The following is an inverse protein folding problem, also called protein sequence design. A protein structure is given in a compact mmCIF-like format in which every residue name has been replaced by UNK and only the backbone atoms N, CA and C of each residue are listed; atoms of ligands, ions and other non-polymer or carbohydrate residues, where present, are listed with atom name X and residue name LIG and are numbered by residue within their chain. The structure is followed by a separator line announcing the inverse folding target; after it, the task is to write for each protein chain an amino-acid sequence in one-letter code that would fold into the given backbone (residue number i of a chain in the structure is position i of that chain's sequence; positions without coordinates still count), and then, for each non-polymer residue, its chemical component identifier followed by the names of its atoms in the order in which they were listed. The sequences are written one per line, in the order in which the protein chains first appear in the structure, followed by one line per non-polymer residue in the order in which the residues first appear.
data_IF_945535294134
#
_entry.id   IF_945535294134
#
_cell.length_a   1.000
_cell.length_b   1.000
_cell.length_c   1.000
_cell.angle_alpha   90.00
_cell.angle_beta   90.00
_cell.angle_gamma   90.00
#
_symmetry.space_group_name_H-M   'P 1'
#
loop_
_entity.id
_entity.type
_entity.pdbx_description
1 polymer ?
#
# COMPACT_ATOMS: atom_id res chain seq x y z
N UNK A 1 -55.74 39.37 -8.11
CA UNK A 1 -54.14 39.76 -6.71
C UNK A 1 -52.96 38.80 -7.16
N UNK A 2 -51.56 39.48 -7.47
CA UNK A 2 -50.88 38.89 -8.52
C UNK A 2 -49.88 38.81 -7.92
N UNK A 3 -49.50 37.54 -6.86
CA UNK A 3 -48.28 37.32 -6.14
C UNK A 3 -47.28 36.67 -6.91
N UNK A 4 -46.56 37.32 -6.88
CA UNK A 4 -45.14 37.07 -7.61
C UNK A 4 -43.78 36.10 -6.11
N UNK A 5 -43.59 35.20 -6.41
CA UNK A 5 -42.81 34.56 -5.82
C UNK A 5 -41.43 35.29 -5.36
N UNK A 6 -40.80 36.14 -3.84
CA UNK A 6 -39.89 36.64 -3.96
C UNK A 6 -38.52 35.83 -4.06
N UNK A 7 -38.07 35.85 -4.95
CA UNK A 7 -36.87 35.71 -5.41
C UNK A 7 -36.15 35.90 -4.20
N UNK A 8 -35.95 34.75 -3.24
CA UNK A 8 -34.69 35.04 -2.15
C UNK A 8 -33.58 34.48 -3.15
N UNK A 9 -32.98 35.74 -3.60
CA UNK A 9 -31.27 35.96 -4.65
C UNK A 9 -30.60 34.70 -3.13
N UNK A 10 -30.34 33.84 -3.88
CA UNK A 10 -29.16 32.91 -2.92
C UNK A 10 -28.32 34.09 -2.40
N UNK A 11 -27.47 34.39 -1.24
CA UNK A 11 -26.87 35.14 -0.89
C UNK A 11 -25.38 35.06 -1.77
N UNK A 12 -24.84 36.29 -2.08
CA UNK A 12 -23.40 36.29 -3.08
C UNK A 12 -22.84 35.75 -2.06
N UNK A 13 -21.96 34.92 -2.27
CA UNK A 13 -20.58 34.54 -2.23
C UNK A 13 -19.66 35.83 -1.62
N UNK A 14 -19.32 34.97 -0.42
CA UNK A 14 -18.54 36.33 0.21
C UNK A 14 -16.73 36.25 -0.75
N UNK A 15 -16.76 37.56 -0.44
CA UNK A 15 -15.19 37.92 -1.30
C UNK A 15 -14.43 36.77 -1.14
N UNK A 16 -13.85 36.70 0.15
CA UNK A 16 -13.06 35.82 0.77
C UNK A 16 -13.16 34.06 0.05
N UNK A 17 -14.55 33.98 -0.05
CA UNK A 17 -14.67 32.54 -0.89
C UNK A 17 -14.00 32.33 -1.81
N UNK A 18 -14.52 33.64 -2.69
CA UNK A 18 -14.33 34.01 -4.10
C UNK A 18 -12.63 33.56 -4.24
N UNK A 19 -12.28 34.79 -3.43
CA UNK A 19 -10.31 34.34 -3.65
C UNK A 19 -10.00 32.68 -3.11
N UNK A 20 -10.59 32.57 -2.23
CA UNK A 20 -9.90 31.37 -2.06
C UNK A 20 -10.30 30.30 -3.47
N UNK A 21 -11.29 30.07 -3.41
CA UNK A 21 -11.66 29.47 -5.48
C UNK A 21 -11.16 29.60 -5.86
N UNK A 22 -10.70 30.99 -6.57
CA UNK A 22 -9.78 31.30 -7.52
C UNK A 22 -8.49 30.43 -7.06
N UNK A 23 -7.81 31.09 -6.17
CA UNK A 23 -6.80 29.98 -5.74
C UNK A 23 -6.25 29.16 -5.74
N UNK A 24 -7.47 28.22 -5.35
CA UNK A 24 -7.44 26.78 -5.80
C UNK A 24 -7.74 26.00 -7.44
N UNK A 25 -8.32 26.91 -7.91
CA UNK A 25 -8.25 26.69 -9.38
C UNK A 25 -7.30 26.76 -10.02
N UNK A 26 -6.49 28.13 -9.62
CA UNK A 26 -5.06 28.22 -10.12
C UNK A 26 -3.86 26.95 -9.87
N UNK A 27 -4.04 26.53 -8.01
CA UNK A 27 -3.25 25.14 -7.98
C UNK A 27 -3.92 23.94 -8.96
N UNK A 28 -5.03 24.04 -8.83
CA UNK A 28 -5.24 22.61 -10.14
C UNK A 28 -4.74 22.88 -11.30
N UNK A 29 -5.01 23.68 -12.04
CA UNK A 29 -4.30 23.88 -13.30
C UNK A 29 -2.88 23.69 -13.23
N UNK A 30 -1.73 24.24 -11.78
CA UNK A 30 -0.11 24.02 -11.84
C UNK A 30 -0.83 22.93 -11.78
N UNK A 31 -1.15 21.71 -10.61
CA UNK A 31 -1.06 20.24 -11.02
C UNK A 31 -1.19 19.31 -12.27
N UNK A 32 -2.32 19.74 -12.61
CA UNK A 32 -2.60 19.43 -13.92
C UNK A 32 -1.88 19.66 -15.14
N UNK A 33 -1.03 20.96 -15.10
CA UNK A 33 -0.02 20.90 -15.71
C UNK A 33 1.37 19.66 -15.65
N UNK A 34 1.83 19.80 -14.07
CA UNK A 34 2.65 19.21 -13.74
C UNK A 34 2.80 17.67 -14.11
N UNK A 35 1.02 17.20 -13.93
CA UNK A 35 1.01 15.91 -14.45
C UNK A 35 1.03 15.90 -15.70
N UNK A 36 0.81 15.95 -16.87
CA UNK A 36 1.03 16.05 -17.82
C UNK A 36 2.15 16.29 -18.40
N UNK A 37 3.15 17.33 -18.04
CA UNK A 37 4.48 17.42 -18.46
C UNK A 37 5.23 16.35 -18.03
N UNK A 38 5.33 15.76 -16.29
CA UNK A 38 5.81 14.71 -16.13
C UNK A 38 5.68 13.32 -16.73
N UNK A 39 4.29 13.56 -17.21
CA UNK A 39 3.79 11.80 -17.77
C UNK A 39 4.61 12.17 -19.38
N UNK A 40 4.76 13.25 -20.41
CA UNK A 40 5.12 13.58 -21.58
C UNK A 40 6.77 13.30 -21.28
N UNK A 41 7.38 13.37 -20.57
CA UNK A 41 8.92 13.69 -20.35
C UNK A 41 9.26 12.24 -20.31
N UNK A 42 8.49 11.24 -19.06
CA UNK A 42 8.84 10.15 -19.05
C UNK A 42 8.48 9.28 -20.52
N UNK A 43 7.91 9.81 -21.46
CA UNK A 43 7.44 9.39 -22.45
C UNK A 43 6.45 8.17 -22.48
N UNK A 44 5.35 8.14 -21.41
CA UNK A 44 3.98 7.68 -21.02
C UNK A 44 2.65 8.07 -21.77
N UNK A 45 2.36 6.55 -22.41
CA UNK A 45 1.33 7.00 -22.60
C UNK A 45 0.19 6.91 -21.98
N UNK A 46 -1.51 7.21 -22.10
CA UNK A 46 -2.12 6.76 -21.13
C UNK A 46 -2.33 4.84 -21.30
N UNK A 47 -2.04 4.15 -22.04
CA UNK A 47 -2.21 3.43 -21.89
C UNK A 47 -1.20 2.37 -20.91
N UNK A 48 -0.39 2.91 -21.32
CA UNK A 48 1.35 2.50 -20.09
C UNK A 48 0.60 2.91 -18.75
N UNK A 49 0.42 3.87 -18.08
CA UNK A 49 -0.48 4.69 -17.09
C UNK A 49 -1.71 3.47 -16.63
N UNK A 50 -2.95 3.50 -17.47
CA UNK A 50 -3.79 2.53 -17.55
C UNK A 50 -3.17 0.96 -16.82
N UNK A 51 -2.56 0.29 -17.76
CA UNK A 51 -2.19 -1.09 -17.56
C UNK A 51 -1.29 -0.93 -16.23
N UNK A 52 -0.45 0.20 -15.57
CA UNK A 52 0.01 -0.05 -14.66
C UNK A 52 -0.65 0.33 -13.52
N UNK A 53 -1.35 1.08 -13.71
CA UNK A 53 -2.19 1.55 -12.18
C UNK A 53 -3.71 1.11 -12.29
N UNK A 54 -3.81 0.77 -13.08
CA UNK A 54 -5.52 0.34 -13.26
C UNK A 54 -6.56 1.47 -13.37
N UNK A 55 -5.85 2.89 -13.51
CA UNK A 55 -6.84 3.70 -13.67
C UNK A 55 -7.49 3.77 -15.06
N UNK A 56 -9.08 3.88 -15.43
CA UNK A 56 -9.24 3.64 -16.98
C UNK A 56 -8.96 4.79 -17.53
N UNK A 57 -8.63 4.97 -18.86
CA UNK A 57 -7.43 5.90 -19.73
C UNK A 57 -8.37 7.12 -20.03
N UNK A 58 -9.56 6.89 -19.85
CA UNK A 58 -10.69 8.08 -19.76
C UNK A 58 -10.36 9.13 -18.60
N UNK A 59 -10.48 8.14 -17.36
CA UNK A 59 -10.45 9.09 -16.27
C UNK A 59 -9.31 9.71 -16.06
N UNK A 60 -7.95 8.86 -16.69
CA UNK A 60 -6.79 9.71 -16.89
C UNK A 60 -6.22 11.45 -17.27
N UNK A 61 -7.09 10.68 -18.40
CA UNK A 61 -7.52 11.91 -19.66
C UNK A 61 -8.54 13.28 -19.27
N UNK A 62 -9.37 12.97 -17.85
CA UNK A 62 -10.41 13.83 -17.88
C UNK A 62 -9.50 14.56 -16.16
N UNK A 63 -8.80 13.80 -16.00
CA UNK A 63 -7.59 14.41 -14.51
C UNK A 63 -6.81 15.51 -15.00
N UNK A 64 -5.86 15.02 -16.51
CA UNK A 64 -5.26 15.90 -16.85
C UNK A 64 -5.99 16.82 -17.72
N UNK A 65 -7.42 16.89 -17.89
CA UNK A 65 -7.47 18.28 -18.62
C UNK A 65 -8.59 19.23 -17.54
N UNK A 66 -8.27 18.62 -16.18
CA UNK A 66 -9.25 19.36 -15.28
C UNK A 66 -10.53 18.81 -14.92
N UNK A 67 -11.31 17.85 -15.78
CA UNK A 67 -12.98 17.65 -15.58
C UNK A 67 -12.94 16.67 -14.58
N UNK A 68 -13.10 16.83 -13.63
CA UNK A 68 -13.13 15.80 -12.69
C UNK A 68 -14.60 15.84 -12.46
N UNK A 69 -15.40 16.47 -13.16
CA UNK A 69 -16.82 15.95 -12.78
C UNK A 69 -17.01 14.87 -13.63
N UNK A 70 -16.37 14.47 -14.71
CA UNK A 70 -16.59 13.26 -15.74
C UNK A 70 -16.29 11.96 -15.05
N UNK A 71 -15.36 11.66 -13.69
CA UNK A 71 -15.09 10.65 -13.13
C UNK A 71 -16.55 10.22 -12.27
N UNK A 72 -17.16 9.13 -12.47
CA UNK A 72 -18.01 8.53 -12.04
C UNK A 72 -17.49 8.10 -10.75
N UNK A 73 -18.97 8.56 -9.65
CA UNK A 73 -18.94 8.72 -8.17
C UNK A 73 -17.48 9.75 -7.43
N UNK A 74 -17.69 10.98 -7.47
CA UNK A 74 -16.60 12.28 -7.04
C UNK A 74 -15.88 11.79 -6.13
N UNK A 75 -15.77 10.47 -5.54
CA UNK A 75 -15.51 10.00 -4.23
C UNK A 75 -13.92 9.20 -4.64
N UNK A 76 -14.29 8.36 -6.06
CA UNK A 76 -12.99 7.79 -6.83
C UNK A 76 -12.17 9.05 -7.09
N UNK A 77 -12.24 10.22 -7.50
CA UNK A 77 -11.35 11.28 -8.06
C UNK A 77 -10.14 11.37 -7.42
N UNK A 78 -10.43 11.57 -6.06
CA UNK A 78 -9.33 11.88 -4.95
C UNK A 78 -8.35 10.67 -4.91
N UNK A 79 -8.94 8.95 -4.97
CA UNK A 79 -8.25 8.08 -4.86
C UNK A 79 -7.25 7.85 -6.51
N UNK A 80 -7.85 8.63 -7.68
CA UNK A 80 -7.08 8.79 -9.04
C UNK A 80 -5.88 9.78 -8.81
N UNK A 81 -6.59 10.61 -7.71
CA UNK A 81 -5.21 11.68 -7.99
C UNK A 81 -4.22 11.63 -7.30
N UNK A 82 -4.43 10.92 -6.58
CA UNK A 82 -3.21 9.89 -5.73
C UNK A 82 -2.21 8.99 -5.76
N UNK A 83 -3.17 8.44 -6.93
CA UNK A 83 -2.72 6.92 -7.37
C UNK A 83 -1.73 7.31 -8.64
N UNK A 84 -2.35 8.02 -9.21
CA UNK A 84 -1.30 8.84 -10.60
C UNK A 84 -0.31 9.76 -10.23
N UNK A 85 -0.43 10.77 -8.90
CA UNK A 85 1.07 11.36 -8.55
C UNK A 85 1.86 10.29 -7.78
N UNK A 86 1.66 9.85 -7.24
CA UNK A 86 2.43 8.03 -7.15
C UNK A 86 3.21 7.77 -8.29
N UNK A 87 2.38 7.18 -9.07
CA UNK A 87 2.79 6.50 -10.25
C UNK A 87 3.73 7.73 -10.89
N UNK A 88 3.74 8.63 -10.78
CA UNK A 88 4.62 10.12 -11.92
C UNK A 88 5.81 10.06 -10.81
N UNK A 89 6.04 9.68 -9.73
CA UNK A 89 6.73 10.47 -8.71
C UNK A 89 6.85 11.79 -8.18
N UNK A 90 5.39 11.64 -8.14
CA UNK A 90 4.92 13.55 -7.80
C UNK A 90 4.41 13.29 -6.10
N UNK A 91 4.51 14.29 -5.56
CA UNK A 91 3.92 14.61 -4.00
C UNK A 91 2.42 14.17 -3.85
N UNK A 92 1.68 12.50 -3.35
CA UNK A 92 -0.04 12.74 -3.60
C UNK A 92 -0.13 13.65 -3.00
N UNK A 93 0.04 14.21 -1.58
CA UNK A 93 -0.86 14.99 -0.58
C UNK A 93 -0.85 16.52 -1.49
N UNK A 94 0.13 17.28 -1.54
CA UNK A 94 -0.10 18.10 -2.66
C UNK A 94 -0.97 18.00 -3.95
N UNK A 95 -0.89 17.23 -4.59
CA UNK A 95 -1.61 16.46 -5.66
C UNK A 95 -3.11 16.79 -5.04
N UNK A 96 -3.65 15.82 -3.66
CA UNK A 96 -4.85 15.71 -3.88
C UNK A 96 -4.96 17.43 -3.04
N UNK A 97 -4.75 17.82 -2.15
CA UNK A 97 -4.76 19.06 -1.81
C UNK A 97 -5.08 20.40 -3.07
N UNK A 98 -4.75 20.20 -3.97
CA UNK A 98 -4.91 20.91 -5.15
C UNK A 98 -6.29 20.25 -6.33
N UNK A 99 -6.59 19.54 -5.79
CA UNK A 99 -7.81 19.42 -6.46
C UNK A 99 -9.35 20.23 -6.25
N UNK A 100 -9.83 20.36 -6.69
CA UNK A 100 -10.30 21.43 -7.00
C UNK A 100 -11.86 20.60 -5.76
N UNK A 101 -12.75 21.70 -5.18
CA UNK A 101 -14.04 21.50 -4.05
C UNK A 101 -15.28 20.27 -5.60
N UNK A 102 -15.33 19.16 -5.01
CA UNK A 102 -16.43 18.04 -5.75
C UNK A 102 -18.07 18.11 -5.25
N UNK A 103 -18.86 18.13 -5.84
CA UNK A 103 -19.88 18.17 -5.13
C UNK A 103 -19.84 16.40 -4.58
N UNK A 104 -21.06 16.89 -2.97
CA UNK A 104 -21.10 15.46 -3.14
C UNK A 104 -21.59 14.60 -3.82
N UNK A 105 -21.87 13.37 -3.82
CA UNK A 105 -22.20 12.27 -4.21
C UNK A 105 -23.79 12.33 -4.66
N UNK A 106 -24.70 12.15 -5.35
CA UNK A 106 -25.97 12.41 -5.41
C UNK A 106 -26.86 11.26 -5.26
N UNK A 107 -27.12 11.47 -4.02
CA UNK A 107 -28.35 9.99 -3.36
C UNK A 107 -27.68 9.83 -2.22
N UNK A 108 -26.86 10.17 -2.19
CA UNK A 108 -25.76 9.61 -0.33
C UNK A 108 -25.66 10.68 0.11
N UNK A 109 -26.49 11.34 0.40
CA UNK A 109 -26.99 12.14 1.89
C UNK A 109 -26.29 11.52 2.97
N UNK A 110 -25.16 11.45 3.54
CA UNK A 110 -24.39 10.81 4.84
C UNK A 110 -25.24 10.67 5.70
N UNK A 111 -25.93 9.28 6.23
CA UNK A 111 -26.69 9.30 7.45
C UNK A 111 -26.31 10.29 8.40
N UNK A 112 -26.88 10.60 9.05
CA UNK A 112 -26.24 11.73 10.11
C UNK A 112 -26.10 10.79 11.61
N UNK A 113 -24.92 10.78 12.03
CA UNK A 113 -24.66 9.83 12.86
C UNK A 113 -23.16 9.18 12.47
N UNK A 114 -22.42 8.84 11.61
CA UNK A 114 -21.83 8.06 11.59
C UNK A 114 -20.59 8.66 11.52
N UNK A 115 -20.02 9.91 12.29
CA UNK A 115 -19.00 10.46 12.30
C UNK A 115 -18.27 9.59 13.61
N UNK A 116 -17.15 9.00 12.87
CA UNK A 116 -16.74 8.17 14.38
C UNK A 116 -15.40 9.06 14.40
N UNK A 117 -15.65 10.07 15.55
CA UNK A 117 -14.46 10.86 16.10
C UNK A 117 -13.75 9.82 17.00
N UNK A 118 -12.72 9.27 16.28
CA UNK A 118 -11.69 8.82 17.46
C UNK A 118 -10.78 9.74 17.42
N UNK A 119 -10.95 10.45 18.35
CA UNK A 119 -9.79 11.19 18.78
C UNK A 119 -8.63 10.79 18.94
N UNK A 120 -7.19 11.47 18.03
CA UNK A 120 -6.12 11.00 18.19
C UNK A 120 -5.99 10.93 19.38
N UNK A 121 -5.59 9.31 20.10
CA UNK A 121 -5.08 9.47 21.17
C UNK A 121 -3.39 9.31 21.19
N UNK A 122 -3.37 10.72 21.52
CA UNK A 122 -1.57 11.01 21.87
C UNK A 122 -0.85 9.61 22.61
N UNK A 123 -0.12 9.12 21.99
CA UNK A 123 0.60 8.18 22.81
C UNK A 123 1.04 8.68 24.21
N UNK A 124 0.78 7.79 25.17
CA UNK A 124 1.08 8.30 26.53
C UNK A 124 2.88 8.63 27.06
N UNK A 125 3.31 9.52 26.51
CA UNK A 125 4.95 9.81 27.23
C UNK A 125 4.92 9.39 28.74
N UNK A 126 5.50 8.65 28.93
CA UNK A 126 5.93 8.24 30.51
C UNK A 126 6.89 8.99 31.11
N UNK A 127 6.68 10.22 31.57
CA UNK A 127 7.32 11.37 31.61
C UNK A 127 8.95 11.33 32.83
N UNK A 128 8.75 9.77 33.25
CA UNK A 128 10.05 9.78 33.63
C UNK A 128 11.00 9.04 33.22
N UNK A 129 10.38 8.55 31.66
CA UNK A 129 11.46 7.60 31.19
C UNK A 129 12.36 8.86 30.03
N UNK A 130 11.48 9.79 29.89
CA UNK A 130 12.09 10.71 28.82
C UNK A 130 12.95 11.51 29.45
N UNK A 131 13.02 11.88 30.47
CA UNK A 131 13.66 12.45 31.79
C UNK A 131 15.11 11.60 32.10
N UNK A 132 15.04 10.10 32.20
CA UNK A 132 15.98 9.71 32.03
C UNK A 132 17.04 9.30 31.29
N UNK A 133 16.32 9.21 29.68
CA UNK A 133 17.29 9.43 28.74
C UNK A 133 17.68 10.77 28.10
N UNK A 134 17.03 11.95 28.52
CA UNK A 134 17.90 13.29 28.60
C UNK A 134 19.12 13.27 29.50
N UNK A 135 18.68 12.44 30.98
CA UNK A 135 20.13 12.86 31.48
C UNK A 135 21.23 11.33 31.15
N UNK A 136 20.82 10.78 30.52
CA UNK A 136 21.67 9.67 30.47
C UNK A 136 22.64 10.67 28.60
N UNK A 137 22.42 11.01 27.87
CA UNK A 137 22.60 12.21 26.97
C UNK A 137 23.64 12.95 27.57
N UNK A 138 22.98 13.82 28.46
CA UNK A 138 23.86 14.95 29.68
C UNK A 138 25.06 14.16 29.58
N UNK A 139 25.16 12.99 30.54
CA UNK A 139 26.19 12.57 31.20
C UNK A 139 27.31 12.20 30.73
N UNK A 140 26.61 11.18 28.99
CA UNK A 140 27.48 11.24 27.62
C UNK A 140 28.04 12.10 27.01
N UNK A 141 27.26 13.25 26.75
CA UNK A 141 28.28 14.59 26.72
C UNK A 141 29.22 15.09 27.48
N UNK A 142 28.86 14.89 28.90
CA UNK A 142 29.59 15.44 29.86
C UNK A 142 30.91 14.77 30.23
N UNK A 143 30.68 13.70 29.61
CA UNK A 143 32.09 12.17 29.56
C UNK A 143 32.56 12.64 28.70
N UNK A 144 32.25 12.97 27.30
CA UNK A 144 32.98 13.04 25.81
C UNK A 144 33.72 14.32 26.27
N UNK A 145 33.22 15.35 26.95
CA UNK A 145 33.80 16.51 26.65
C UNK A 145 35.18 16.18 27.54
N UNK A 146 34.86 15.47 29.06
CA UNK A 146 36.14 16.00 29.82
C UNK A 146 37.38 14.62 29.41
N UNK A 147 36.78 13.69 28.38
CA UNK A 147 37.66 12.13 28.15
C UNK A 147 39.27 13.10 27.78
N UNK A 148 39.39 13.86 27.66
CA UNK A 148 40.75 14.38 26.72
C UNK A 148 41.97 15.04 27.86
N UNK A 149 40.94 15.70 29.08
CA UNK A 149 41.92 15.91 30.11
C UNK A 149 42.98 15.11 31.20
N UNK A 150 42.52 14.23 31.03
CA UNK A 150 43.23 13.12 31.97
C UNK A 150 44.26 12.37 31.07
N UNK A 151 44.24 12.02 29.92
CA UNK A 151 45.14 11.11 29.10
C UNK A 151 46.07 11.47 28.62
N UNK A 152 46.72 12.45 29.17
CA UNK A 152 48.10 12.65 29.14
C UNK A 152 49.72 11.82 29.05
N UNK A 153 49.88 10.97 28.13
CA UNK A 153 51.50 10.68 27.86
C UNK A 153 51.47 8.89 27.62
N UNK A 154 52.50 8.67 26.73
CA UNK A 154 53.28 7.75 26.66
C UNK A 154 53.47 7.32 24.73
N UNK A 155 54.59 7.39 24.61
CA UNK A 155 54.72 7.43 23.45
C UNK A 155 54.86 5.78 22.99
N UNK A 156 54.98 4.94 21.58
CA UNK A 156 55.26 3.87 20.86
C UNK A 156 56.64 3.60 21.61
N UNK A 157 57.06 2.34 21.31
CA UNK A 157 56.58 1.17 19.71
C UNK A 157 57.33 -0.28 20.32
N UNK A 158 56.30 -0.65 18.81
CA UNK A 158 57.44 -2.23 17.80
C UNK A 158 57.29 -3.41 18.95
N UNK A 159 56.75 -4.33 18.24
CA UNK A 159 57.73 -5.27 17.63
C UNK A 159 57.34 -6.87 18.56
N UNK A 160 57.72 -7.72 17.62
CA UNK A 160 57.67 -9.33 17.80
C UNK A 160 56.29 -10.09 18.48
N UNK A 161 56.00 -11.44 17.79
CA UNK A 161 56.46 -12.15 17.13
C UNK A 161 55.67 -13.44 17.00
N UNK A 162 55.30 -14.07 15.67
CA UNK A 162 54.81 -14.80 15.21
C UNK A 162 53.84 -16.72 15.91
N UNK A 163 53.33 -17.15 15.34
CA UNK A 163 53.38 -18.48 14.98
C UNK A 163 51.48 -18.70 16.18
N UNK A 164 51.03 -19.46 15.18
CA UNK A 164 50.12 -21.06 14.76
C UNK A 164 49.76 -21.31 15.98
N UNK A 165 48.28 -21.82 15.72
CA UNK A 165 47.73 -23.27 16.38
C UNK A 165 46.23 -23.09 15.20
N UNK A 166 45.83 -23.62 14.67
CA UNK A 166 43.94 -24.53 14.64
C UNK A 166 43.96 -25.29 15.56
N UNK A 167 42.56 -24.97 15.91
CA UNK A 167 41.91 -26.49 16.79
C UNK A 167 40.14 -26.15 15.96
N UNK A 168 39.97 -27.36 14.74
CA UNK A 168 38.47 -27.36 14.94
C UNK A 168 37.70 -27.27 16.04
N UNK A 169 36.36 -27.06 15.77
CA UNK A 169 35.40 -27.63 16.82
C UNK A 169 34.23 -27.63 15.62
N UNK A 170 34.12 -28.72 15.42
CA UNK A 170 32.57 -29.69 15.46
C UNK A 170 31.98 -29.92 16.28
N UNK A 171 30.44 -29.31 16.20
CA UNK A 171 29.54 -30.14 16.96
C UNK A 171 28.26 -30.31 15.22
N UNK A 172 27.81 -31.82 15.74
CA UNK A 172 26.29 -32.13 14.79
C UNK A 172 25.17 -32.28 15.65
N UNK A 173 23.99 -31.85 15.51
CA UNK A 173 23.05 -31.78 16.28
C UNK A 173 22.22 -32.15 15.10
N UNK A 174 21.00 -33.48 15.31
CA UNK A 174 20.16 -34.11 14.41
C UNK A 174 19.10 -34.06 15.36
N UNK A 175 17.81 -34.29 15.15
CA UNK A 175 16.70 -34.37 15.08
C UNK A 175 15.76 -33.36 16.36
N UNK A 176 14.81 -33.03 16.29
CA UNK A 176 13.58 -33.43 16.29
C UNK A 176 12.22 -33.04 15.80
N UNK A 177 11.50 -34.18 14.69
CA UNK A 177 10.53 -33.01 14.08
C UNK A 177 9.04 -34.06 15.79
N UNK A 178 8.38 -33.04 15.23
CA UNK A 178 7.20 -33.14 16.07
C UNK A 178 6.09 -33.32 14.99
N UNK A 179 5.61 -34.27 14.23
CA UNK A 179 4.53 -34.76 13.88
C UNK A 179 3.24 -34.72 14.79
N UNK A 180 2.05 -34.34 14.55
CA UNK A 180 1.57 -34.23 15.04
C UNK A 180 -0.05 -34.73 14.17
N UNK A 181 -0.82 -35.71 13.91
CA UNK A 181 -1.73 -36.28 12.77
C UNK A 181 -3.23 -35.92 12.88
N UNK A 182 -3.48 -35.69 11.76
CA UNK A 182 -5.01 -34.98 11.09
C UNK A 182 -4.98 -35.33 9.50
N UNK A 183 -5.48 -36.84 9.57
CA UNK A 183 -6.04 -37.31 8.15
C UNK A 183 -5.07 -37.08 6.78
N UNK A 184 -4.87 -38.08 6.09
CA UNK A 184 -4.83 -37.73 4.66
C UNK A 184 -5.94 -37.49 4.17
N UNK A 185 -6.14 -36.14 3.53
CA UNK A 185 -7.11 -36.09 2.42
C UNK A 185 -6.76 -36.83 0.99
N UNK A 186 -7.48 -37.94 0.75
CA UNK A 186 -7.57 -38.22 -0.44
C UNK A 186 -7.65 -37.71 -1.50
N UNK A 187 -6.06 -38.07 -2.35
CA UNK A 187 -5.58 -37.85 -3.76
C UNK A 187 -6.37 -36.98 -4.92
N UNK A 188 -6.50 -35.71 -4.53
CA UNK A 188 -7.13 -34.57 -5.65
C UNK A 188 -5.77 -34.02 -6.14
N UNK A 189 -5.53 -35.06 -7.20
CA UNK A 189 -4.55 -34.10 -8.29
C UNK A 189 -4.49 -33.29 -9.32
N UNK A 190 -4.19 -32.40 -9.54
CA UNK A 190 -4.38 -30.89 -10.31
C UNK A 190 -4.29 -31.53 -11.53
N UNK A 191 -5.55 -31.62 -11.98
CA UNK A 191 -5.48 -31.95 -13.47
C UNK A 191 -4.40 -31.66 -14.44
N UNK A 192 -4.19 -32.51 -15.27
CA UNK A 192 -3.20 -31.44 -16.16
C UNK A 192 -3.20 -30.44 -17.09
N UNK A 193 -2.31 -29.29 -17.27
CA UNK A 193 -2.63 -28.13 -17.49
C UNK A 193 -1.13 -28.00 -18.74
N UNK A 194 -1.45 -26.93 -19.17
CA UNK A 194 -0.61 -26.57 -20.43
C UNK A 194 0.67 -25.58 -19.51
N UNK A 195 1.86 -25.66 -20.05
CA UNK A 195 2.63 -24.71 -19.55
C UNK A 195 2.29 -23.26 -19.84
N UNK A 196 2.11 -22.38 -18.97
CA UNK A 196 1.68 -20.80 -19.07
C UNK A 196 0.82 -20.60 -18.97
N UNK A 197 -0.20 -21.20 -18.87
CA UNK A 197 -1.55 -20.83 -18.34
C UNK A 197 -2.17 -21.70 -16.76
N UNK A 198 -2.91 -20.75 -16.45
CA UNK A 198 -3.64 -20.11 -15.10
C UNK A 198 -3.83 -22.21 -14.79
N UNK A 199 -3.30 -23.17 -13.62
CA UNK A 199 -3.87 -24.55 -13.08
C UNK A 199 -5.55 -24.22 -12.33
N UNK A 200 -6.42 -25.03 -12.93
CA UNK A 200 -7.34 -25.37 -12.39
C UNK A 200 -7.24 -26.17 -10.48
N UNK A 201 -7.31 -25.33 -9.67
CA UNK A 201 -7.05 -25.32 -8.00
C UNK A 201 -8.25 -25.36 -7.63
N UNK A 202 -9.39 -25.47 -8.41
CA UNK A 202 -10.93 -25.74 -7.48
C UNK A 202 -11.18 -26.92 -6.74
N UNK A 203 -11.16 -27.53 -5.83
CA UNK A 203 -11.60 -28.34 -4.86
C UNK A 203 -10.56 -28.91 -4.54
N UNK A 204 -9.38 -27.98 -4.65
CA UNK A 204 -7.88 -28.83 -4.18
C UNK A 204 -7.61 -28.22 -3.06
N UNK A 205 -6.62 -28.77 -1.98
CA UNK A 205 -6.27 -28.56 -0.58
C UNK A 205 -4.96 -26.69 -1.24
N UNK A 206 -5.39 -25.88 0.15
CA UNK A 206 -4.04 -25.15 -0.11
C UNK A 206 -2.84 -25.69 -0.35
N UNK A 207 -2.15 -27.03 0.19
CA UNK A 207 -1.27 -26.81 0.29
C UNK A 207 -0.51 -27.72 -0.78
N UNK A 208 -1.82 -28.39 -1.46
CA UNK A 208 -1.31 -29.14 -2.87
C UNK A 208 -1.35 -28.01 -3.91
N UNK A 209 -2.30 -27.12 -3.67
CA UNK A 209 -2.33 -25.40 -4.91
C UNK A 209 -0.80 -24.93 -4.42
N UNK A 210 -0.47 -24.63 -3.20
CA UNK A 210 0.82 -24.01 -2.70
C UNK A 210 2.12 -24.84 -3.54
N UNK A 211 2.19 -25.88 -3.66
CA UNK A 211 3.20 -26.88 -3.95
C UNK A 211 3.12 -26.63 -5.64
N UNK A 212 2.11 -27.07 -5.89
CA UNK A 212 2.06 -26.53 -7.59
C UNK A 212 2.00 -25.31 -8.14
N UNK A 213 1.99 -24.18 -7.70
CA UNK A 213 2.21 -23.17 -8.25
C UNK A 213 3.61 -22.67 -7.74
N UNK A 214 3.96 -23.11 -6.84
CA UNK A 214 5.96 -22.96 -6.44
C UNK A 214 6.58 -23.35 -7.58
N UNK A 215 5.94 -24.69 -8.24
CA UNK A 215 6.61 -25.03 -9.23
C UNK A 215 6.62 -24.38 -10.21
N UNK A 216 5.64 -23.68 -10.66
CA UNK A 216 5.29 -23.03 -11.75
C UNK A 216 6.37 -21.66 -11.74
N UNK A 217 6.67 -21.11 -10.91
CA UNK A 217 6.97 -19.98 -10.67
C UNK A 217 6.07 -18.46 -10.61
N UNK A 218 5.02 -19.30 -9.82
CA UNK A 218 3.69 -17.93 -9.78
C UNK A 218 3.90 -17.81 -8.35
N UNK A 219 2.98 -16.40 -8.13
CA UNK A 219 3.34 -16.16 -6.52
C UNK A 219 1.76 -16.15 -6.37
N UNK A 220 1.64 -17.32 -5.15
CA UNK A 220 -0.17 -17.79 -4.78
C UNK A 220 -0.28 -16.41 -3.52
N UNK A 221 -1.92 -15.89 -3.65
CA UNK A 221 -2.38 -15.24 -2.78
C UNK A 221 -3.61 -15.51 -2.42
N UNK A 222 -3.52 -16.36 -1.34
CA UNK A 222 -4.36 -16.61 -0.59
C UNK A 222 -5.52 -15.74 0.08
N UNK A 223 -7.00 -15.99 -0.32
CA UNK A 223 -8.17 -14.77 0.72
C UNK A 223 -9.19 -15.90 1.22
N UNK A 224 -9.42 -16.05 2.41
CA UNK A 224 -10.30 -16.54 3.23
C UNK A 224 -11.43 -16.00 3.20
N UNK A 225 -12.72 -16.88 2.36
CA UNK A 225 -13.95 -16.58 2.71
C UNK A 225 -14.76 -17.44 2.73
N UNK A 226 -16.48 -17.37 3.28
CA UNK A 226 -17.04 -17.72 3.70
C UNK A 226 -17.77 -18.17 2.38
N UNK A 227 -17.89 -19.86 2.47
CA UNK A 227 -18.63 -20.41 0.80
C UNK A 227 -19.18 -21.87 1.54
N UNK A 228 -20.02 -22.62 0.63
CA UNK A 228 -21.10 -23.43 0.85
C UNK A 228 -19.60 -24.57 0.64
N UNK A 229 -18.40 -24.58 0.05
CA UNK A 229 -17.30 -25.52 -0.32
C UNK A 229 -16.83 -26.19 1.71
N UNK A 230 -16.39 -27.17 1.65
CA UNK A 230 -15.34 -27.52 2.79
C UNK A 230 -14.49 -26.63 3.32
N UNK A 231 -14.30 -26.39 4.28
CA UNK A 231 -13.44 -25.56 5.03
C UNK A 231 -12.26 -26.23 4.30
N UNK A 232 -11.29 -25.14 4.05
CA UNK A 232 -9.88 -25.31 3.85
C UNK A 232 -9.53 -25.80 1.94
N UNK A 233 -10.64 -26.43 1.55
CA UNK A 233 -11.16 -26.05 -0.28
C UNK A 233 -10.57 -24.99 -0.60
N UNK A 234 -10.37 -24.85 -2.01
CA UNK A 234 -10.74 -23.60 -2.49
C UNK A 234 -11.33 -23.97 -3.42
N UNK A 235 -12.77 -22.99 -3.60
CA UNK A 235 -13.78 -22.54 -3.87
C UNK A 235 -13.77 -21.59 -5.42
N UNK A 236 -12.76 -20.83 -5.69
CA UNK A 236 -12.71 -19.93 -6.60
C UNK A 236 -11.09 -19.50 -6.71
N UNK A 237 -11.41 -19.26 -7.83
CA UNK A 237 -9.32 -18.59 -8.37
C UNK A 237 -9.52 -17.53 -9.25
N UNK A 238 -8.49 -16.95 -9.46
CA UNK A 238 -8.02 -15.27 -10.36
C UNK A 238 -6.98 -15.30 -10.47
N UNK A 239 -6.40 -15.77 -12.12
CA UNK A 239 -7.13 -15.69 -13.40
C UNK A 239 -8.35 -16.88 -13.23
N UNK A 240 -8.97 -16.99 -13.88
CA UNK A 240 -9.74 -18.15 -13.98
C UNK A 240 -8.75 -19.28 -15.00
N UNK A 241 -9.33 -20.53 -14.65
CA UNK A 241 -8.35 -21.65 -15.56
C UNK A 241 -8.60 -21.24 -16.80
N UNK A 242 -6.98 -21.86 -17.29
CA UNK A 242 -6.91 -21.90 -19.10
C UNK A 242 -6.28 -20.59 -18.93
N UNK A 243 -6.26 -19.38 -18.37
CA UNK A 243 -6.04 -18.17 -18.97
C UNK A 243 -4.41 -17.82 -19.02
N UNK A 244 -3.95 -17.21 -19.68
CA UNK A 244 -2.22 -17.06 -20.18
C UNK A 244 -1.96 -16.54 -18.58
N UNK A 245 -0.62 -16.87 -18.53
CA UNK A 245 0.21 -16.22 -16.76
C UNK A 245 1.64 -16.90 -17.18
N UNK A 246 2.57 -15.51 -17.02
CA UNK A 246 3.75 -15.66 -16.93
C UNK A 246 4.55 -15.76 -15.32
N UNK A 247 5.76 -16.33 -15.78
CA UNK A 247 6.34 -16.63 -14.67
C UNK A 247 6.19 -14.86 -13.45
N UNK A 248 6.41 -15.14 -12.17
CA UNK A 248 6.13 -14.46 -11.09
C UNK A 248 4.74 -13.98 -10.97
N UNK A 249 3.67 -14.35 -12.05
CA UNK A 249 2.01 -13.56 -12.23
C UNK A 249 1.42 -14.09 -10.35
N UNK A 250 0.76 -12.89 -9.92
CA UNK A 250 0.26 -13.57 -8.80
C UNK A 250 -1.30 -14.63 -9.21
N UNK A 251 -1.72 -15.79 -8.73
CA UNK A 251 -2.79 -16.07 -8.59
C UNK A 251 -3.65 -16.33 -7.39
N UNK A 252 -4.81 -15.51 -7.29
CA UNK A 252 -5.17 -15.25 -6.41
C UNK A 252 -5.83 -16.47 -5.99
N UNK A 253 -6.24 -16.98 -5.33
CA UNK A 253 -6.93 -18.35 -4.68
C UNK A 253 -8.05 -17.85 -3.26
N UNK A 254 -9.26 -18.39 -3.19
CA UNK A 254 -10.34 -18.21 -2.62
C UNK A 254 -10.33 -19.65 -1.69
N UNK A 255 -9.84 -19.54 -0.62
CA UNK A 255 -9.85 -20.83 0.33
C UNK A 255 -11.48 -20.74 1.79
N UNK A 256 -12.33 -21.42 1.13
CA UNK A 256 -13.31 -21.72 2.08
C UNK A 256 -13.21 -21.99 3.17
N UNK A 257 -13.92 -20.76 3.86
CA UNK A 257 -13.97 -21.48 5.43
C UNK A 257 -15.14 -22.32 6.02
N UNK A 258 -15.87 -22.88 5.03
CA UNK A 258 -17.36 -23.36 5.34
C UNK A 258 -17.92 -22.55 5.71
N UNK A 259 -19.44 -23.16 6.01
CA UNK A 259 -20.81 -22.53 5.96
C UNK A 259 -20.87 -22.10 6.94
#
# INVERSE_FOLDING_TARGET
MNWRPMFLKDPEPDPAELEAEAERAKATAAMVRRFRDTRVLAGLSFADVERDTRINRAYLEAIEDGRFGDIPAPIYARGFVRSYARYLGLNPEEAVAAMPKLPPPLGLEPMAGLRRTVAPALPAVNLPVAGGIAAALLLAIVAYLFLPIFGGGGDEPAGMVTATASVTSTVPGTSTATTEAGVPPTTATVPPFNEGTAPDFTGVSRATAQATIANLDLTPLFVDAASEAPAGTIFDQSPSPGTEVEAGDVITLFVSTGP
#
